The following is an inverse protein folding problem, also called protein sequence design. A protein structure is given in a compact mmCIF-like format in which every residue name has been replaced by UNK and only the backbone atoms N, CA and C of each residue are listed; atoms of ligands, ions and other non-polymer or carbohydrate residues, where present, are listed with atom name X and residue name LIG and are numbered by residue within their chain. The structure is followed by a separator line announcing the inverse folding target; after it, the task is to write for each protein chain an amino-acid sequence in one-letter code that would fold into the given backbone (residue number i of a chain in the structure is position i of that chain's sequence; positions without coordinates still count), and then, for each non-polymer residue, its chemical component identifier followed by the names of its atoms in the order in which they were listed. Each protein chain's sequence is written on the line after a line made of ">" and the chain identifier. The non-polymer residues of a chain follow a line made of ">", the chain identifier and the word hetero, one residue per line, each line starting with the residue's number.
data_IF_709906439439
#
_entry.id   IF_709906439439
#
_cell.length_a   1.000
_cell.length_b   1.000
_cell.length_c   1.000
_cell.angle_alpha   90.00
_cell.angle_beta   90.00
_cell.angle_gamma   90.00
#
_symmetry.space_group_name_H-M   'P 1'
#
loop_
_entity.id
_entity.type
_entity.pdbx_description
1 polymer ?
#
# COMPACT_ATOMS: atom_id res chain seq x y z
N UNK A 1 6.48 3.42 -48.94
CA UNK A 1 6.63 2.75 -48.10
C UNK A 1 7.87 2.36 -46.82
N UNK A 2 9.07 3.52 -46.74
CA UNK A 2 10.05 3.23 -45.71
C UNK A 2 9.55 4.22 -44.69
N UNK A 3 8.53 5.13 -44.60
CA UNK A 3 8.21 6.03 -43.33
C UNK A 3 7.66 5.27 -42.46
N UNK A 4 6.58 4.29 -42.87
CA UNK A 4 5.83 3.86 -41.77
C UNK A 4 6.23 2.46 -41.73
N UNK A 5 7.65 1.69 -41.92
CA UNK A 5 8.29 0.89 -41.01
C UNK A 5 9.25 1.76 -40.53
N UNK A 6 9.93 2.50 -40.37
CA UNK A 6 10.55 3.59 -39.54
C UNK A 6 9.68 3.81 -38.80
N UNK A 7 8.79 4.39 -38.54
CA UNK A 7 7.87 5.14 -37.69
C UNK A 7 7.19 3.45 -36.74
N UNK A 8 7.01 2.73 -37.50
CA UNK A 8 6.71 0.86 -36.89
C UNK A 8 8.36 0.33 -35.97
N UNK A 9 9.27 0.68 -36.67
CA UNK A 9 10.21 0.21 -35.34
C UNK A 9 10.78 1.15 -34.33
N UNK A 10 10.44 2.61 -34.78
CA UNK A 10 10.53 3.37 -33.12
C UNK A 10 9.71 3.48 -32.69
N UNK A 11 8.54 2.88 -33.04
CA UNK A 11 7.45 2.36 -32.08
C UNK A 11 7.75 1.23 -31.00
N UNK A 12 7.62 0.03 -31.62
CA UNK A 12 8.32 -0.88 -31.24
C UNK A 12 9.51 -0.52 -30.53
N UNK A 13 10.70 0.30 -30.71
CA UNK A 13 11.83 0.06 -29.70
C UNK A 13 11.52 0.77 -28.56
N UNK A 14 11.01 2.18 -28.93
CA UNK A 14 9.97 3.03 -28.07
C UNK A 14 9.19 2.12 -26.24
N UNK A 15 8.57 1.20 -26.95
CA UNK A 15 7.69 0.44 -26.42
C UNK A 15 8.29 -0.53 -25.41
N UNK A 16 9.58 -1.25 -26.22
CA UNK A 16 10.40 -2.46 -25.48
C UNK A 16 11.30 -1.60 -24.55
N UNK A 17 11.83 -0.52 -24.68
CA UNK A 17 12.61 0.43 -23.65
C UNK A 17 11.55 0.78 -22.69
N UNK A 18 10.34 0.80 -23.07
CA UNK A 18 9.39 1.58 -21.86
C UNK A 18 9.01 0.25 -20.84
N UNK A 19 8.56 -0.96 -21.22
CA UNK A 19 8.55 -2.17 -20.77
C UNK A 19 9.66 -2.68 -19.45
N UNK A 20 11.03 -2.52 -20.46
CA UNK A 20 11.77 -2.65 -19.76
C UNK A 20 12.46 -1.27 -18.42
N UNK A 21 11.89 -0.23 -18.78
CA UNK A 21 12.42 0.53 -17.30
C UNK A 21 10.76 0.17 -16.10
N UNK A 22 9.86 -0.20 -16.71
CA UNK A 22 8.90 -0.28 -16.19
C UNK A 22 9.11 -1.65 -15.59
N UNK A 23 9.61 -2.88 -15.49
CA UNK A 23 10.09 -4.02 -15.40
C UNK A 23 11.26 -3.98 -14.44
N UNK A 24 12.45 -3.19 -14.59
CA UNK A 24 13.32 -2.86 -13.67
C UNK A 24 12.44 -2.42 -12.28
N UNK A 25 11.99 -1.00 -12.36
CA UNK A 25 11.65 -0.66 -11.19
C UNK A 25 10.05 -1.74 -10.76
N UNK A 26 9.88 -2.03 -11.00
CA UNK A 26 9.20 -3.28 -10.18
C UNK A 26 10.26 -4.48 -9.46
N UNK A 27 10.50 -4.45 -10.29
CA UNK A 27 12.30 -5.33 -9.72
C UNK A 27 12.83 -4.31 -8.85
N UNK A 28 13.12 -3.74 -8.88
CA UNK A 28 13.62 -3.12 -7.80
C UNK A 28 12.86 -2.61 -5.97
N UNK A 29 11.32 -2.18 -7.16
CA UNK A 29 10.67 -2.20 -5.16
C UNK A 29 10.36 -3.72 -4.78
N UNK A 30 10.32 -4.40 -5.58
CA UNK A 30 9.77 -6.03 -4.93
C UNK A 30 11.12 -6.66 -4.43
N UNK A 31 12.19 -6.68 -5.02
CA UNK A 31 13.58 -6.99 -3.88
C UNK A 31 13.87 -6.31 -2.46
N UNK A 32 13.97 -5.05 -2.74
CA UNK A 32 13.98 -3.77 -1.43
C UNK A 32 12.88 -4.28 -0.59
N UNK A 33 11.61 -4.03 -1.28
CA UNK A 33 10.60 -4.29 -0.28
C UNK A 33 10.44 -6.07 0.75
N UNK A 34 10.68 -6.65 0.16
CA UNK A 34 11.04 -8.24 0.57
C UNK A 34 11.45 -7.95 1.19
N UNK A 35 13.11 -8.40 0.87
CA UNK A 35 14.53 -7.99 1.63
C UNK A 35 13.92 -7.17 2.93
N UNK A 36 13.79 -5.95 3.41
CA UNK A 36 13.24 -4.93 4.56
C UNK A 36 12.67 -6.07 4.96
N UNK A 37 10.94 -6.60 4.58
CA UNK A 37 10.12 -7.64 5.27
C UNK A 37 10.68 -8.27 5.70
N UNK A 38 11.24 -9.12 5.24
CA UNK A 38 11.64 -10.64 5.91
C UNK A 38 12.69 -10.22 7.20
N UNK A 39 13.88 -9.14 7.23
CA UNK A 39 14.62 -8.75 8.03
C UNK A 39 13.68 -8.38 9.20
N UNK A 40 12.84 -7.32 8.85
CA UNK A 40 11.73 -6.89 10.43
C UNK A 40 11.15 -7.77 10.68
N UNK A 41 9.99 -8.71 10.09
CA UNK A 41 9.42 -9.73 10.33
C UNK A 41 10.37 -11.03 11.16
N UNK A 42 12.01 -10.72 11.10
CA UNK A 42 12.61 -12.23 11.76
C UNK A 42 13.17 -11.59 12.82
N UNK A 43 13.25 -9.96 12.94
CA UNK A 43 14.10 -9.57 13.97
C UNK A 43 12.62 -8.79 15.40
N UNK A 44 11.55 -9.12 14.61
CA UNK A 44 10.30 -8.87 15.41
C UNK A 44 9.78 -10.34 16.20
N UNK A 45 10.21 -11.15 15.57
CA UNK A 45 9.86 -12.48 16.17
C UNK A 45 10.97 -13.06 16.64
N UNK A 46 12.20 -12.73 16.40
CA UNK A 46 13.09 -13.06 17.64
C UNK A 46 13.28 -12.08 18.88
N UNK A 47 12.98 -10.54 18.89
CA UNK A 47 12.38 -9.87 19.88
C UNK A 47 11.90 -10.99 20.58
N UNK A 48 10.06 -11.25 20.10
CA UNK A 48 8.96 -12.26 21.07
C UNK A 48 9.66 -12.67 21.76
N UNK A 49 10.45 -14.01 20.81
CA UNK A 49 10.88 -14.98 21.99
C UNK A 49 11.90 -14.50 22.83
N UNK A 50 12.70 -14.09 22.69
CA UNK A 50 13.37 -13.41 24.05
C UNK A 50 12.87 -12.72 25.30
N UNK A 51 11.43 -12.45 25.11
CA UNK A 51 10.78 -11.89 26.24
C UNK A 51 10.56 -12.72 27.27
N UNK A 52 10.56 -12.09 28.54
CA UNK A 52 10.83 -13.38 29.71
C UNK A 52 9.18 -13.69 29.76
N UNK A 53 9.17 -14.52 30.58
CA UNK A 53 8.07 -15.23 30.66
C UNK A 53 7.02 -14.18 31.57
N UNK A 54 7.68 -13.80 32.33
CA UNK A 54 6.36 -12.73 33.27
C UNK A 54 5.72 -12.06 32.20
N UNK A 55 5.77 -11.52 30.77
CA UNK A 55 4.95 -11.01 30.03
C UNK A 55 4.36 -11.69 29.45
N UNK A 56 4.22 -12.88 29.12
CA UNK A 56 3.02 -14.31 28.87
C UNK A 56 2.26 -14.32 29.48
N UNK A 57 2.86 -14.65 30.85
CA UNK A 57 1.81 -14.90 32.03
C UNK A 57 0.42 -13.65 32.55
N UNK A 58 1.25 -12.37 32.29
CA UNK A 58 0.23 -11.23 32.52
C UNK A 58 -0.50 -10.66 31.48
N UNK A 59 -0.68 -11.63 29.96
CA UNK A 59 -1.04 -11.26 28.90
C UNK A 59 -1.67 -12.19 28.26
N UNK A 60 -2.94 -12.36 27.80
CA UNK A 60 -3.64 -13.04 27.16
C UNK A 60 -3.15 -13.36 25.79
N UNK A 61 -3.10 -14.66 26.06
CA UNK A 61 -2.41 -14.98 23.86
C UNK A 61 -3.15 -14.44 22.75
N UNK A 62 -4.81 -13.90 22.91
CA UNK A 62 -5.17 -13.52 22.06
C UNK A 62 -4.53 -11.72 21.74
N UNK A 63 -4.09 -10.73 22.82
CA UNK A 63 -3.43 -9.65 22.59
C UNK A 63 -2.38 -9.10 21.84
N UNK A 64 -1.56 -10.23 22.36
CA UNK A 64 -0.15 -10.67 21.92
C UNK A 64 -0.21 -10.56 20.44
N UNK A 65 -1.23 -12.04 19.44
CA UNK A 65 -1.29 -12.25 18.56
C UNK A 65 -1.90 -10.57 17.74
N UNK A 66 -2.68 -10.04 18.35
CA UNK A 66 -3.67 -8.66 17.89
C UNK A 66 -2.33 -7.84 17.45
N UNK A 67 -1.61 -7.11 18.29
CA UNK A 67 -0.37 -6.52 18.35
C UNK A 67 0.07 -7.21 17.38
N UNK A 68 0.77 -8.29 17.29
CA UNK A 68 1.72 -8.59 16.17
C UNK A 68 1.30 -8.19 14.94
N UNK A 69 -0.05 -8.87 14.76
CA UNK A 69 -0.66 -8.27 13.14
C UNK A 69 -0.77 -6.67 12.83
N UNK A 70 -0.67 -6.06 13.88
CA UNK A 70 -1.06 -4.68 13.89
C UNK A 70 0.42 -3.83 13.48
N UNK A 71 1.70 -4.50 14.56
CA UNK A 71 2.76 -3.90 13.93
C UNK A 71 3.55 -4.65 12.68
N UNK A 72 3.31 -5.87 12.16
CA UNK A 72 3.24 -6.55 10.55
C UNK A 72 2.92 -5.56 9.71
N UNK A 73 0.94 -5.06 9.75
CA UNK A 73 0.38 -3.89 9.18
C UNK A 73 1.59 -2.84 9.20
N UNK A 74 1.59 -2.46 10.48
CA UNK A 74 2.68 -0.98 10.15
C UNK A 74 3.84 -1.24 8.92
N UNK A 75 5.08 -2.28 9.76
CA UNK A 75 5.96 -2.79 8.85
C UNK A 75 5.92 -2.94 7.27
N UNK A 76 4.33 -3.50 7.09
CA UNK A 76 4.03 -3.59 5.38
C UNK A 76 4.07 -2.17 5.12
N UNK A 77 3.45 -1.18 5.68
CA UNK A 77 3.53 -0.17 5.15
C UNK A 77 4.07 1.20 4.68
N UNK A 78 5.34 1.10 5.62
CA UNK A 78 6.77 1.43 5.89
C UNK A 78 8.07 0.43 4.89
N UNK A 79 7.37 -0.74 4.83
CA UNK A 79 8.02 -1.60 3.88
C UNK A 79 8.08 -1.37 2.63
N UNK A 80 6.56 -1.99 1.86
CA UNK A 80 6.13 -1.64 0.59
C UNK A 80 5.76 -0.04 -0.21
N UNK A 81 4.73 0.20 1.00
CA UNK A 81 4.37 1.70 0.13
C UNK A 81 5.01 2.96 0.55
N UNK A 82 6.28 3.00 1.31
CA UNK A 82 6.76 3.82 1.60
C UNK A 82 8.38 3.79 0.53
N UNK A 83 8.87 2.51 0.67
CA UNK A 83 9.67 2.13 -0.57
C UNK A 83 9.31 2.36 -1.91
N UNK A 84 7.87 2.20 -2.37
CA UNK A 84 7.49 1.99 -3.40
C UNK A 84 7.98 3.44 -3.67
N UNK A 85 6.62 4.51 -3.18
CA UNK A 85 6.33 5.95 -2.98
C UNK A 85 8.01 6.39 -3.23
N UNK A 86 9.01 5.92 -2.67
CA UNK A 86 10.66 6.72 -2.48
C UNK A 86 11.11 6.54 -4.21
N UNK A 87 10.95 5.12 -4.36
CA UNK A 87 11.45 4.99 -5.53
C UNK A 87 10.48 5.71 -7.05
N UNK A 88 9.07 5.79 -6.88
CA UNK A 88 8.42 6.76 -7.51
C UNK A 88 8.60 8.05 -7.71
N UNK A 89 8.83 8.50 -6.45
CA UNK A 89 9.62 9.88 -6.24
C UNK A 89 10.51 10.14 -7.34
N UNK A 90 11.97 9.09 -7.38
CA UNK A 90 12.83 9.42 -8.10
C UNK A 90 12.58 9.28 -9.40
N UNK A 91 11.67 8.60 -9.52
CA UNK A 91 11.64 8.43 -11.77
C UNK A 91 10.69 9.02 -11.72
N UNK A 92 10.03 9.99 -11.23
CA UNK A 92 8.83 11.31 -11.14
C UNK A 92 10.31 12.24 -11.92
N UNK A 93 10.97 12.74 -10.56
CA UNK A 93 12.38 13.45 -10.60
C UNK A 93 13.12 13.37 -12.01
N UNK A 94 13.35 12.21 -12.24
CA UNK A 94 14.04 11.63 -13.43
C UNK A 94 13.54 12.02 -14.85
N UNK A 95 11.93 11.57 -14.57
CA UNK A 95 11.47 12.27 -16.17
C UNK A 95 10.82 13.49 -15.58
N UNK A 96 11.08 14.51 -14.52
CA UNK A 96 10.96 16.03 -14.97
C UNK A 96 11.76 16.60 -15.28
N UNK A 97 12.97 15.99 -15.11
CA UNK A 97 14.76 16.08 -15.39
C UNK A 97 14.26 16.56 -17.23
N UNK A 98 14.01 14.96 -17.78
CA UNK A 98 14.49 14.34 -19.22
C UNK A 98 13.14 15.70 -19.55
N UNK A 99 12.25 15.72 -19.34
CA UNK A 99 11.29 16.84 -20.21
C UNK A 99 11.49 18.01 -20.11
N UNK A 100 12.41 18.49 -18.89
CA UNK A 100 12.37 19.60 -18.74
C UNK A 100 13.42 20.15 -19.98
N UNK A 101 14.37 19.29 -19.91
CA UNK A 101 15.60 19.55 -20.79
C UNK A 101 14.70 19.15 -22.71
N UNK A 102 13.82 18.23 -22.79
CA UNK A 102 13.31 18.33 -24.01
C UNK A 102 12.38 19.62 -24.33
N UNK A 103 11.20 20.05 -23.35
CA UNK A 103 10.42 21.18 -23.42
C UNK A 103 10.22 21.83 -22.36
N UNK A 104 10.30 23.01 -21.98
CA UNK A 104 10.10 23.70 -20.49
C UNK A 104 8.55 24.04 -20.87
N UNK A 105 7.85 24.56 -22.12
CA UNK A 105 6.55 24.37 -22.01
C UNK A 105 5.74 23.37 -21.64
N UNK A 106 5.89 22.07 -22.25
CA UNK A 106 5.43 20.60 -22.21
C UNK A 106 5.56 20.46 -20.28
N UNK A 107 6.88 20.85 -19.59
CA UNK A 107 7.25 20.77 -18.16
C UNK A 107 6.25 21.22 -17.63
N UNK A 108 5.94 22.94 -17.86
CA UNK A 108 5.05 23.56 -17.42
C UNK A 108 3.80 22.79 -17.09
N UNK A 109 3.32 22.59 -18.41
CA UNK A 109 1.75 21.84 -18.32
C UNK A 109 1.32 20.88 -18.00
N UNK A 110 2.32 19.97 -17.02
CA UNK A 110 2.58 18.57 -16.23
C UNK A 110 2.52 19.27 -14.96
N UNK A 111 3.28 20.40 -14.92
CA UNK A 111 3.23 20.98 -13.19
C UNK A 111 2.24 21.23 -13.31
N UNK A 112 1.04 22.26 -13.86
CA UNK A 112 -0.09 22.92 -13.84
C UNK A 112 -1.27 21.80 -13.75
N UNK A 113 -1.37 20.56 -14.36
CA UNK A 113 -2.25 19.72 -14.10
C UNK A 113 -1.69 19.10 -13.06
N UNK A 114 -0.56 18.82 -12.65
CA UNK A 114 -0.38 18.03 -11.25
C UNK A 114 -0.89 18.82 -9.79
N UNK A 115 -0.81 20.32 -10.26
CA UNK A 115 -0.62 20.91 -8.78
C UNK A 115 -2.75 21.00 -8.61
N UNK A 116 -3.04 21.18 -9.77
CA UNK A 116 -4.84 21.20 -10.06
C UNK A 116 -5.14 19.81 -9.74
N UNK A 117 -4.67 18.73 -9.43
CA UNK A 117 -4.70 16.80 -9.51
C UNK A 117 -4.55 17.14 -8.01
N UNK A 118 -3.76 17.98 -7.57
CA UNK A 118 -3.01 17.98 -5.85
C UNK A 118 -4.41 18.53 -4.88
N UNK A 119 -4.69 19.71 -5.69
CA UNK A 119 -5.75 20.58 -4.86
C UNK A 119 -7.25 19.80 -4.73
N UNK A 120 -7.17 19.33 -5.77
CA UNK A 120 -9.18 18.36 -5.59
C UNK A 120 -8.50 17.53 -5.04
N UNK A 121 -7.57 16.78 -5.11
CA UNK A 121 -7.32 15.70 -4.04
C UNK A 121 -7.34 16.03 -2.75
N UNK A 122 -6.68 17.06 -2.15
CA UNK A 122 -6.44 18.16 -0.91
C UNK A 122 -8.09 18.06 -0.52
N UNK A 123 -8.94 18.57 -1.74
CA UNK A 123 -10.33 18.97 -1.29
C UNK A 123 -11.17 17.80 -0.90
N UNK A 124 -11.20 16.77 -1.28
CA UNK A 124 -11.73 15.17 -1.22
C UNK A 124 -10.87 14.63 -0.31
N UNK A 125 -9.62 14.85 0.71
CA UNK A 125 -9.10 14.31 1.82
C UNK A 125 -10.07 13.99 2.97
N UNK A 126 -10.39 15.26 3.52
CA UNK A 126 -11.23 15.59 4.91
C UNK A 126 -12.50 14.67 4.45
N UNK A 127 -13.48 14.43 3.31
CA UNK A 127 -14.56 13.55 3.35
C UNK A 127 -14.74 11.95 2.81
N UNK A 128 -13.39 11.52 2.63
CA UNK A 128 -12.99 10.64 2.49
C UNK A 128 -12.59 10.07 3.70
N UNK A 129 -11.45 11.02 4.52
CA UNK A 129 -10.80 10.35 5.65
C UNK A 129 -12.13 10.20 6.74
N UNK A 130 -13.09 10.46 6.95
CA UNK A 130 -14.46 10.79 7.65
C UNK A 130 -15.28 9.58 6.78
N UNK A 131 -15.64 8.95 5.89
CA UNK A 131 -16.06 8.11 5.29
C UNK A 131 -15.44 6.84 5.75
N UNK A 132 -14.19 6.59 6.11
CA UNK A 132 -13.44 5.45 6.36
C UNK A 132 -12.93 5.30 7.97
N UNK A 133 -13.40 6.35 8.52
CA UNK A 133 -13.83 6.68 9.49
C UNK A 133 -15.44 5.71 10.20
N UNK A 134 -16.10 6.05 9.41
CA UNK A 134 -17.62 5.77 9.53
C UNK A 134 -17.21 4.30 8.90
N UNK A 135 -16.91 3.47 8.07
CA UNK A 135 -16.76 2.64 7.84
C UNK A 135 -15.86 1.41 8.79
N UNK A 136 -15.01 1.93 9.99
CA UNK A 136 -14.56 1.10 10.41
C UNK A 136 -15.62 0.68 11.38
N UNK A 137 -16.52 1.88 11.83
CA UNK A 137 -17.69 2.10 13.03
C UNK A 137 -18.45 1.04 12.73
N UNK A 138 -19.01 0.87 11.67
CA UNK A 138 -20.14 0.18 10.83
C UNK A 138 -19.50 -1.38 10.63
N UNK A 139 -18.39 -1.60 10.25
CA UNK A 139 -18.03 -2.82 10.06
C UNK A 139 -17.65 -3.31 11.46
N UNK A 140 -17.33 -2.78 12.70
CA UNK A 140 -17.64 -3.11 14.13
C UNK A 140 -18.96 -3.74 14.76
N UNK A 141 -19.83 -2.73 14.72
CA UNK A 141 -21.21 -2.98 14.96
C UNK A 141 -21.42 -4.19 13.83
N UNK A 142 -21.77 -4.76 12.80
CA UNK A 142 -22.12 -5.11 11.52
C UNK A 142 -21.38 -6.63 12.21
N UNK A 143 -20.30 -6.90 12.85
CA UNK A 143 -19.75 -8.20 13.80
C UNK A 143 -20.38 -8.07 14.95
N UNK A 144 -20.72 -7.23 15.79
CA UNK A 144 -21.34 -7.38 16.72
C UNK A 144 -23.06 -8.18 16.62
N UNK A 145 -23.22 -7.57 15.41
CA UNK A 145 -25.06 -7.79 15.37
C UNK A 145 -25.12 -9.65 14.82
N UNK A 146 -23.95 -9.76 14.14
CA UNK A 146 -23.87 -11.19 13.80
C UNK A 146 -23.74 -12.07 14.61
N UNK A 147 -22.83 -11.68 16.22
CA UNK A 147 -22.54 -12.44 17.05
C UNK A 147 -23.70 -12.64 17.93
N UNK A 148 -24.39 -11.78 17.76
CA UNK A 148 -25.39 -11.29 18.44
C UNK A 148 -26.59 -12.50 18.64
N UNK A 149 -26.68 -12.46 16.87
CA UNK A 149 -27.43 -13.24 16.15
C UNK A 149 -27.49 -14.86 16.70
N UNK A 150 -25.99 -15.14 16.27
CA UNK A 150 -25.51 -16.26 16.57
C UNK A 150 -25.21 -17.09 18.18
N UNK A 151 -25.68 -16.15 19.13
CA UNK A 151 -25.78 -16.30 20.57
C UNK A 151 -27.24 -16.46 20.66
N UNK A 152 -28.09 -15.64 19.79
CA UNK A 152 -29.50 -15.98 19.84
C UNK A 152 -30.09 -16.91 19.67
N UNK A 153 -29.29 -17.52 18.63
CA UNK A 153 -29.47 -19.15 17.89
C UNK A 153 -29.71 -19.92 18.74
N UNK A 154 -28.54 -20.08 19.91
CA UNK A 154 -27.94 -21.11 20.50
C UNK A 154 -29.51 -21.79 21.34
N UNK A 155 -30.30 -20.35 22.57
CA UNK A 155 -31.26 -20.83 23.13
C UNK A 155 -32.39 -20.89 22.03
N UNK A 156 -32.97 -20.10 21.04
CA UNK A 156 -33.74 -20.59 20.16
C UNK A 156 -33.74 -22.51 19.87
N UNK A 157 -32.67 -22.71 19.78
CA UNK A 157 -32.99 -24.49 18.92
C UNK A 157 -32.85 -24.88 20.08
N UNK A 158 -32.14 -24.53 21.20
CA UNK A 158 -32.46 -25.61 22.12
C UNK A 158 -33.75 -25.28 23.03
N UNK A 159 -34.98 -23.93 23.02
CA UNK A 159 -36.14 -24.24 23.12
C UNK A 159 -37.09 -24.49 22.28
N UNK A 160 -36.30 -24.93 20.56
CA UNK A 160 -37.16 -25.72 19.47
C UNK A 160 -37.10 -27.26 19.83
N UNK A 161 -36.34 -27.67 20.64
CA UNK A 161 -36.66 -29.09 20.91
C UNK A 161 -37.38 -28.86 22.34
#
# INVERSE_FOLDING_TARGET
>A
HGLLTVLGIGFLLLTVFQVAVTAMRAWSITWISATLSVQWVGNLFGHLLRLPLDFFEKRHVGDVVSRFGSVQTIQRTLTTQFVSAAIDGLMAILTLVVMAFYSVWLTALVLGAFVLYALLRWGIFRPLRRATEDHIVYAARQQSDLLESIRGMQPLKLANQ
#
